data_IF_199122985241
#
_entry.id   IF_199122985241
#
_cell.length_a   1.000
_cell.length_b   1.000
_cell.length_c   1.000
_cell.angle_alpha   90.00
_cell.angle_beta   90.00
_cell.angle_gamma   90.00
#
_symmetry.space_group_name_H-M   'P 1'
#
loop_
_entity.id
_entity.type
_entity.pdbx_description
1 polymer ?
#
# COMPACT_ATOMS: atom_id res chain seq x y z
N UNK A 1 36.33 14.71 -16.74
CA UNK A 1 36.29 14.18 -15.38
C UNK A 1 35.20 15.22 -14.74
N UNK A 2 34.26 14.45 -14.44
CA UNK A 2 33.13 13.03 -14.48
C UNK A 2 32.42 13.09 -12.81
N UNK A 3 31.57 13.62 -12.76
CA UNK A 3 30.53 13.94 -11.48
C UNK A 3 29.63 12.59 -11.41
N UNK A 4 30.25 11.73 -11.49
CA UNK A 4 29.32 10.71 -10.92
C UNK A 4 28.25 10.78 -9.63
N UNK A 5 27.56 11.75 -9.76
CA UNK A 5 26.53 11.51 -8.18
C UNK A 5 25.20 11.84 -8.84
N UNK A 6 23.94 11.01 -8.32
CA UNK A 6 22.64 10.94 -8.82
C UNK A 6 22.55 9.90 -9.86
N UNK A 7 22.62 8.75 -9.68
CA UNK A 7 21.78 7.61 -10.05
C UNK A 7 21.13 7.13 -9.20
N UNK A 8 19.59 6.89 -8.75
CA UNK A 8 18.86 6.66 -9.31
C UNK A 8 17.64 7.24 -8.72
N UNK A 9 17.00 8.23 -8.55
CA UNK A 9 15.66 8.78 -7.34
C UNK A 9 15.19 9.25 -8.62
N UNK A 10 14.23 8.46 -9.85
CA UNK A 10 13.14 8.98 -10.61
C UNK A 10 11.87 8.94 -9.92
N UNK A 11 11.51 10.31 -8.90
CA UNK A 11 10.48 10.56 -8.91
C UNK A 11 9.55 11.31 -10.31
N UNK A 12 8.61 10.83 -9.96
CA UNK A 12 7.80 11.45 -11.02
C UNK A 12 6.61 12.13 -10.14
N UNK A 13 5.80 13.32 -10.03
CA UNK A 13 4.69 13.75 -9.82
C UNK A 13 3.70 13.20 -11.02
N UNK A 14 3.19 12.77 -11.13
CA UNK A 14 2.17 12.40 -12.04
C UNK A 14 0.63 13.46 -13.13
N UNK A 15 0.28 14.10 -11.87
CA UNK A 15 -0.89 15.07 -12.70
C UNK A 15 -0.59 16.35 -11.55
N UNK A 16 -0.64 17.41 -12.52
CA UNK A 16 0.00 19.00 -11.66
C UNK A 16 -1.86 19.40 -12.45
N UNK A 17 -2.13 20.54 -11.41
CA UNK A 17 -3.40 21.44 -11.83
C UNK A 17 -2.79 23.02 -11.18
N UNK A 18 -3.29 23.28 -12.37
CA UNK A 18 -2.58 25.25 -12.56
C UNK A 18 -4.00 25.70 -12.78
N UNK A 19 -4.31 27.11 -11.76
CA UNK A 19 -5.21 27.79 -11.92
C UNK A 19 -4.85 29.29 -11.87
N UNK A 20 -5.44 29.85 -12.39
CA UNK A 20 -5.44 31.51 -12.73
C UNK A 20 -6.80 31.90 -13.06
N UNK A 21 -6.72 33.49 -12.68
CA UNK A 21 -8.06 34.30 -13.05
C UNK A 21 -8.50 33.82 -14.30
N UNK A 22 -9.80 33.99 -14.43
CA UNK A 22 -10.59 34.24 -15.82
C UNK A 22 -10.14 35.47 -16.71
N UNK A 23 -9.96 34.76 -17.84
CA UNK A 23 -9.94 35.72 -18.80
C UNK A 23 -8.34 36.55 -18.96
N UNK A 24 -7.44 35.48 -18.13
CA UNK A 24 -5.34 36.08 -17.89
C UNK A 24 -5.02 34.60 -18.37
N UNK A 25 -4.23 35.23 -19.49
CA UNK A 25 -2.66 33.80 -19.88
C UNK A 25 -2.16 32.68 -18.62
N UNK A 26 -2.56 33.64 -17.58
CA UNK A 26 -1.86 32.79 -16.15
C UNK A 26 -1.39 31.16 -16.11
N UNK A 27 -2.95 30.54 -16.70
CA UNK A 27 -2.67 28.98 -16.63
C UNK A 27 -1.66 28.53 -17.91
N UNK A 28 -2.08 29.27 -18.96
CA UNK A 28 -0.93 28.85 -19.96
C UNK A 28 0.57 29.44 -19.74
N UNK A 29 1.28 30.26 -19.68
CA UNK A 29 1.79 31.02 -18.57
C UNK A 29 2.55 29.67 -17.60
N UNK A 30 1.71 29.58 -17.00
CA UNK A 30 2.25 28.57 -15.62
C UNK A 30 2.45 26.72 -16.56
N UNK A 31 1.87 26.44 -17.34
CA UNK A 31 1.98 24.98 -18.30
C UNK A 31 3.34 25.04 -18.75
N UNK A 32 3.54 26.06 -19.56
CA UNK A 32 4.79 26.75 -20.58
C UNK A 32 6.04 26.56 -19.82
N UNK A 33 5.60 27.36 -18.65
CA UNK A 33 6.79 27.70 -17.47
C UNK A 33 7.19 26.28 -17.13
N UNK A 34 6.46 25.60 -16.72
CA UNK A 34 6.38 24.10 -15.99
C UNK A 34 6.90 22.83 -17.63
N UNK A 35 6.25 23.38 -18.53
CA UNK A 35 6.84 22.28 -19.74
C UNK A 35 8.54 22.65 -19.70
N UNK A 36 8.87 23.94 -20.11
CA UNK A 36 10.69 24.31 -20.32
C UNK A 36 10.90 23.77 -18.88
N UNK A 37 10.84 24.07 -17.82
CA UNK A 37 11.51 23.68 -16.57
C UNK A 37 11.63 21.99 -17.19
N UNK A 38 10.37 21.28 -17.35
CA UNK A 38 10.54 19.53 -16.91
C UNK A 38 11.81 19.41 -18.49
N UNK A 39 11.63 20.05 -19.14
CA UNK A 39 12.86 20.15 -21.01
C UNK A 39 13.72 20.14 -20.09
N UNK A 40 14.46 20.97 -19.42
CA UNK A 40 15.94 21.51 -18.90
C UNK A 40 16.55 20.23 -18.16
N UNK A 41 15.04 20.19 -16.84
CA UNK A 41 15.52 18.99 -15.61
C UNK A 41 15.32 17.67 -16.59
N UNK A 42 14.75 17.39 -17.59
CA UNK A 42 14.84 15.57 -18.34
C UNK A 42 13.89 15.26 -18.16
N UNK A 43 13.08 15.97 -17.61
CA UNK A 43 11.41 15.36 -17.12
C UNK A 43 10.55 15.48 -18.44
N UNK A 44 9.77 13.90 -18.84
CA UNK A 44 9.54 13.58 -20.02
C UNK A 44 7.90 13.72 -19.63
N UNK A 45 7.23 14.98 -20.19
CA UNK A 45 5.74 15.23 -20.36
C UNK A 45 5.03 14.71 -20.97
N UNK A 46 3.74 13.90 -20.56
CA UNK A 46 2.64 12.98 -21.52
C UNK A 46 1.81 14.17 -22.08
N UNK A 47 2.00 14.52 -23.20
CA UNK A 47 1.82 15.84 -23.91
C UNK A 47 0.58 15.48 -24.14
N UNK A 48 0.04 14.28 -24.37
CA UNK A 48 -0.86 13.56 -24.85
C UNK A 48 -2.05 13.16 -24.11
N UNK A 49 -1.57 13.48 -22.81
CA UNK A 49 -2.58 13.94 -21.34
C UNK A 49 -2.83 15.45 -21.23
N UNK A 50 -1.74 15.99 -21.13
CA UNK A 50 -1.59 17.72 -21.17
C UNK A 50 -3.09 18.52 -21.73
N UNK A 51 -3.55 18.94 -20.84
CA UNK A 51 -5.07 20.06 -21.20
C UNK A 51 -4.39 21.34 -21.11
N UNK A 52 -4.74 22.09 -21.65
CA UNK A 52 -4.41 23.33 -21.80
C UNK A 52 -5.53 24.18 -21.09
N UNK A 53 -5.38 25.42 -20.66
CA UNK A 53 -6.34 26.34 -19.93
C UNK A 53 -7.40 25.81 -20.32
N UNK A 54 -8.57 25.26 -19.89
CA UNK A 54 -10.31 24.77 -19.83
C UNK A 54 -10.57 25.04 -18.68
N UNK A 55 -12.15 25.20 -18.63
CA UNK A 55 -12.69 25.67 -17.39
C UNK A 55 -13.40 24.56 -16.86
N UNK A 56 -13.46 22.90 -17.91
CA UNK A 56 -13.87 21.87 -17.12
C UNK A 56 -12.65 21.36 -17.43
N UNK A 57 -12.18 20.32 -16.49
CA UNK A 57 -11.23 19.79 -16.43
C UNK A 57 -11.54 18.28 -15.86
N UNK A 58 -11.17 17.25 -16.49
CA UNK A 58 -11.16 15.89 -15.97
C UNK A 58 -9.57 15.84 -14.62
N UNK A 59 -9.90 15.63 -13.59
CA UNK A 59 -8.34 15.58 -12.72
C UNK A 59 -9.07 14.94 -11.24
N UNK A 60 -8.22 13.97 -11.10
CA UNK A 60 -8.16 12.98 -10.09
C UNK A 60 -9.39 11.94 -10.23
N UNK A 61 -9.78 11.72 -11.79
CA UNK A 61 -11.42 10.91 -11.72
C UNK A 61 -12.90 11.57 -11.52
N UNK A 62 -12.66 13.34 -11.35
CA UNK A 62 -13.60 13.61 -10.85
C UNK A 62 -13.54 15.53 -11.69
N UNK A 63 -14.63 15.67 -12.24
CA UNK A 63 -14.49 16.73 -12.92
C UNK A 63 -14.88 18.18 -12.51
N UNK A 64 -13.56 18.99 -12.76
CA UNK A 64 -13.32 20.35 -11.92
C UNK A 64 -13.99 21.25 -12.80
N UNK A 65 -15.17 22.33 -12.80
CA UNK A 65 -16.30 22.92 -13.60
C UNK A 65 -15.98 24.33 -13.16
N UNK A 66 -14.98 25.26 -13.38
CA UNK A 66 -14.76 26.74 -13.21
C UNK A 66 -15.95 27.97 -13.66
N UNK A 67 -17.14 27.20 -14.39
CA UNK A 67 -18.26 28.22 -14.86
C UNK A 67 -19.21 28.05 -13.53
N UNK A 68 -19.31 27.07 -13.53
CA UNK A 68 -20.37 26.22 -12.72
C UNK A 68 -20.12 26.35 -10.93
N UNK A 69 -19.18 26.46 -11.48
CA UNK A 69 -18.13 26.42 -9.62
C UNK A 69 -18.54 25.31 -9.00
N UNK A 70 -18.14 24.15 -9.87
CA UNK A 70 -18.68 22.99 -8.61
C UNK A 70 -17.35 21.79 -9.43
N UNK A 71 -16.71 21.02 -8.52
CA UNK A 71 -16.60 19.58 -8.63
C UNK A 71 -18.08 18.81 -8.76
N UNK A 72 -17.90 17.80 -9.87
CA UNK A 72 -19.09 16.45 -10.33
C UNK A 72 -17.82 15.65 -10.97
N UNK A 73 -18.76 14.02 -10.07
CA UNK A 73 -18.51 12.90 -10.59
C UNK A 73 -18.62 13.37 -12.41
N UNK A 74 -17.65 12.21 -13.64
CA UNK A 74 -17.78 12.61 -14.81
C UNK A 74 -19.49 11.48 -15.36
N UNK A 75 -19.67 11.84 -15.69
CA UNK A 75 -21.39 11.55 -16.86
C UNK A 75 -20.79 10.16 -16.98
N UNK A 76 -19.89 9.45 -17.55
CA UNK A 76 -19.53 8.28 -17.63
C UNK A 76 -19.77 7.22 -16.60
N UNK A 77 -18.79 7.82 -15.49
CA UNK A 77 -19.05 7.66 -14.44
C UNK A 77 -20.58 7.03 -13.72
N UNK A 78 -21.11 8.20 -13.88
CA UNK A 78 -22.58 8.54 -13.46
C UNK A 78 -23.24 7.10 -13.94
N UNK A 79 -23.28 7.14 -15.68
CA UNK A 79 -23.93 6.56 -16.47
C UNK A 79 -23.77 4.93 -16.50
N UNK A 80 -22.39 4.63 -15.91
CA UNK A 80 -22.22 3.03 -15.55
C UNK A 80 -22.56 2.82 -14.42
N UNK A 81 -22.78 3.71 -13.04
CA UNK A 81 -23.64 3.32 -12.40
C UNK A 81 -25.00 2.87 -12.14
N UNK A 82 -25.41 4.18 -12.91
CA UNK A 82 -26.85 3.97 -13.37
C UNK A 82 -27.00 2.83 -14.42
N UNK A 83 -26.28 2.29 -14.97
CA UNK A 83 -26.73 1.20 -15.92
C UNK A 83 -26.55 -0.29 -14.92
N UNK A 84 -25.80 -0.49 -13.63
CA UNK A 84 -25.65 -1.19 -12.60
C UNK A 84 -26.97 -0.90 -11.73
N UNK A 85 -27.20 -0.30 -11.33
CA UNK A 85 -28.55 -0.14 -10.78
C UNK A 85 -29.53 -0.37 -11.19
N UNK A 86 -29.75 -0.34 -12.42
CA UNK A 86 -31.29 -0.31 -12.78
C UNK A 86 -31.52 -1.90 -12.71
N UNK A 87 -30.90 -2.93 -13.49
CA UNK A 87 -31.23 -4.28 -13.02
C UNK A 87 -31.34 -4.76 -11.80
N UNK A 88 -30.50 -4.15 -11.15
CA UNK A 88 -30.83 -4.45 -8.88
C UNK A 88 -32.26 -3.52 -9.14
N UNK A 89 -32.67 -2.78 -9.33
CA UNK A 89 -33.78 -2.01 -8.34
C UNK A 89 -35.07 -2.43 -9.15
N UNK A 90 -35.24 -3.13 -10.54
CA UNK A 90 -36.36 -3.92 -10.97
C UNK A 90 -36.17 -5.85 -10.29
N UNK A 91 -35.61 -6.15 -10.01
CA UNK A 91 -35.72 -7.50 -9.60
C UNK A 91 -36.15 -7.92 -8.80
N UNK A 92 -36.83 -8.78 -8.27
CA UNK A 92 -37.69 -8.90 -6.79
C UNK A 92 -36.76 -9.85 -5.85
N UNK A 93 -35.25 -9.96 -6.49
CA UNK A 93 -34.58 -10.86 -5.85
C UNK A 93 -32.90 -10.29 -6.69
N UNK A 94 -31.88 -9.92 -5.59
CA UNK A 94 -30.79 -9.69 -5.97
C UNK A 94 -29.69 -10.77 -5.44
N UNK A 95 -28.56 -10.95 -6.32
CA UNK A 95 -27.64 -11.61 -6.16
C UNK A 95 -26.25 -10.88 -5.26
N UNK A 96 -25.43 -11.47 -4.02
CA UNK A 96 -24.30 -10.86 -3.41
C UNK A 96 -23.51 -10.20 -4.87
N UNK A 97 -23.30 -11.02 -5.73
CA UNK A 97 -22.67 -10.41 -6.83
C UNK A 97 -22.86 -8.81 -7.57
N UNK A 98 -24.44 -9.04 -7.31
CA UNK A 98 -25.14 -7.68 -8.46
C UNK A 98 -24.61 -6.37 -7.30
N UNK A 99 -24.89 -6.90 -5.69
CA UNK A 99 -24.53 -5.81 -4.63
C UNK A 99 -23.15 -5.52 -4.96
N UNK A 100 -22.31 -6.60 -5.04
CA UNK A 100 -20.88 -6.09 -4.97
C UNK A 100 -20.57 -5.18 -6.05
N UNK A 101 -21.12 -5.26 -7.29
CA UNK A 101 -21.06 -4.39 -8.72
C UNK A 101 -21.26 -2.94 -8.37
N UNK A 102 -22.33 -2.97 -7.40
CA UNK A 102 -22.97 -1.97 -7.21
C UNK A 102 -22.75 -0.58 -6.32
N UNK A 103 -22.30 -1.57 -4.80
CA UNK A 103 -21.61 -0.78 -3.59
C UNK A 103 -20.15 -0.48 -4.30
N UNK A 104 -19.58 -0.72 -5.08
CA UNK A 104 -17.89 -1.05 -4.96
C UNK A 104 -17.84 -1.88 -3.38
N UNK A 105 -17.56 -3.18 -3.74
CA UNK A 105 -17.11 -4.28 -2.67
C UNK A 105 -16.27 -3.44 -1.40
N UNK A 106 -16.74 -3.54 -0.05
CA UNK A 106 -15.88 -3.52 0.98
C UNK A 106 -14.95 -4.56 0.90
N UNK A 107 -13.58 -4.11 0.74
CA UNK A 107 -12.57 -5.08 0.38
C UNK A 107 -11.87 -5.55 1.69
N UNK A 108 -12.44 -6.84 2.53
CA UNK A 108 -12.18 -6.95 4.00
C UNK A 108 -10.64 -7.60 3.57
N UNK A 109 -9.51 -7.18 4.74
CA UNK A 109 -8.47 -7.67 4.92
C UNK A 109 -7.94 -7.99 6.14
N UNK A 110 -7.54 -8.97 6.05
CA UNK A 110 -6.96 -8.90 7.11
C UNK A 110 -5.12 -9.23 7.53
N UNK A 111 -4.99 -8.41 8.57
CA UNK A 111 -3.23 -8.39 8.99
C UNK A 111 -2.87 -8.93 10.11
N UNK A 112 -2.17 -10.16 10.08
CA UNK A 112 -2.10 -11.37 11.11
C UNK A 112 -0.32 -11.46 11.02
N UNK A 113 -0.15 -11.40 12.51
CA UNK A 113 1.45 -11.12 12.84
C UNK A 113 1.51 -10.88 14.01
N UNK A 114 2.91 -10.65 14.54
CA UNK A 114 3.34 -10.45 15.92
C UNK A 114 3.41 -9.27 16.35
N UNK A 115 4.47 -8.98 17.39
CA UNK A 115 4.61 -7.66 17.70
C UNK A 115 4.83 -6.92 16.89
N UNK A 116 5.52 -7.14 15.52
CA UNK A 116 5.34 -5.68 14.40
C UNK A 116 4.07 -4.95 13.83
N UNK A 117 3.50 -6.01 13.64
CA UNK A 117 1.94 -6.25 13.78
C UNK A 117 1.17 -5.25 14.47
N UNK A 118 1.60 -5.67 15.81
CA UNK A 118 0.54 -4.47 17.07
C UNK A 118 1.13 -2.99 17.12
N UNK A 119 2.38 -3.13 16.80
CA UNK A 119 3.23 -2.10 16.69
C UNK A 119 3.06 -0.87 16.04
N UNK A 120 2.59 -1.93 14.44
CA UNK A 120 2.01 -1.39 12.74
C UNK A 120 0.55 -0.22 13.51
N UNK A 121 0.05 -1.53 13.79
CA UNK A 121 -1.83 -0.88 14.44
C UNK A 121 -1.89 0.35 15.44
N UNK A 122 -0.79 0.16 16.49
CA UNK A 122 -1.09 1.43 17.44
C UNK A 122 -0.26 2.54 16.28
N UNK A 123 0.65 2.70 15.97
CA UNK A 123 1.30 3.68 14.76
C UNK A 123 0.56 4.11 13.87
N UNK A 124 -0.30 2.76 13.17
CA UNK A 124 -1.45 3.88 12.35
C UNK A 124 -2.81 4.33 12.82
N UNK A 125 -3.09 4.04 14.05
CA UNK A 125 -3.88 5.25 14.79
C UNK A 125 -3.91 6.62 14.69
N UNK A 126 -2.08 7.01 14.79
CA UNK A 126 -1.62 8.78 14.62
C UNK A 126 -1.49 9.04 13.24
N UNK A 127 -1.73 8.30 12.57
CA UNK A 127 -1.48 8.19 10.85
C UNK A 127 -2.80 8.84 10.52
N UNK A 128 -2.13 9.72 9.26
CA UNK A 128 -3.21 10.60 8.46
C UNK A 128 -4.04 8.96 7.37
N UNK A 129 -5.06 8.64 7.37
CA UNK A 129 -5.76 7.36 6.73
C UNK A 129 -6.18 6.89 7.88
N UNK A 130 -5.39 6.33 8.92
CA UNK A 130 -5.74 5.89 9.85
C UNK A 130 -5.33 4.56 10.32
N UNK A 131 -6.23 3.50 10.83
CA UNK A 131 -5.96 2.20 11.09
C UNK A 131 -6.57 1.52 9.73
N UNK A 132 -7.12 2.07 8.96
CA UNK A 132 -7.68 1.53 7.49
C UNK A 132 -6.54 2.17 6.44
N UNK A 133 -5.51 2.86 6.40
CA UNK A 133 -4.55 3.57 5.95
C UNK A 133 -4.71 4.13 4.42
N UNK A 134 -6.06 5.04 4.84
CA UNK A 134 -6.66 5.77 3.89
C UNK A 134 -6.82 4.89 2.78
N UNK A 135 -7.08 3.63 2.78
CA UNK A 135 -7.37 2.87 1.64
C UNK A 135 -9.22 2.50 1.73
N UNK A 136 -9.96 2.96 3.10
CA UNK A 136 -11.01 3.29 3.16
C UNK A 136 -11.49 4.14 1.44
N UNK A 137 -10.78 4.64 1.21
CA UNK A 137 -11.43 5.41 -0.27
C UNK A 137 -11.29 4.27 -1.21
N UNK A 138 -11.08 3.74 -1.35
CA UNK A 138 -11.09 2.88 -1.87
C UNK A 138 -11.95 1.06 -1.85
N UNK A 139 -12.51 1.10 -0.93
CA UNK A 139 -13.27 0.35 -0.33
C UNK A 139 -12.95 -0.34 0.80
N UNK A 140 -11.64 -0.48 0.89
CA UNK A 140 -10.46 -1.31 1.98
C UNK A 140 -10.95 -1.37 3.16
N UNK A 141 -11.45 -2.48 4.18
CA UNK A 141 -11.63 -1.94 5.49
C UNK A 141 -10.27 -2.96 6.34
N UNK A 142 -9.84 -2.89 7.06
CA UNK A 142 -8.65 -3.34 7.55
C UNK A 142 -9.08 -4.17 9.18
N UNK A 143 -8.50 -5.34 9.07
CA UNK A 143 -8.76 -5.83 9.98
C UNK A 143 -7.32 -6.41 11.10
N UNK A 144 -6.74 -5.55 11.94
CA UNK A 144 -5.30 -5.97 12.51
C UNK A 144 -5.60 -6.98 13.83
N UNK A 145 -4.65 -8.24 13.49
CA UNK A 145 -4.24 -9.02 14.52
C UNK A 145 -2.74 -9.71 14.80
N UNK A 146 -2.08 -8.48 15.46
CA UNK A 146 -1.01 -8.75 16.38
C UNK A 146 -0.76 -9.10 17.43
N UNK A 147 -0.24 -10.14 17.86
CA UNK A 147 0.33 -11.10 19.06
C UNK A 147 1.61 -10.79 19.31
N UNK A 148 1.85 -10.16 20.61
CA UNK A 148 3.10 -10.52 20.93
C UNK A 148 3.98 -12.06 21.26
N UNK A 149 4.59 -12.16 20.75
CA UNK A 149 5.95 -13.65 20.20
C UNK A 149 4.98 -14.46 19.31
N UNK A 150 3.64 -14.45 18.65
CA UNK A 150 3.51 -15.08 17.73
C UNK A 150 4.45 -15.51 16.73
N UNK A 151 4.10 -17.13 16.52
CA UNK A 151 4.88 -17.96 15.33
C UNK A 151 4.45 -18.78 14.74
N UNK A 152 4.61 -19.96 13.94
CA UNK A 152 3.90 -20.64 13.40
C UNK A 152 2.81 -21.30 13.65
N UNK A 153 3.51 -21.82 14.75
CA UNK A 153 2.78 -22.69 16.06
C UNK A 153 1.35 -22.07 16.22
N UNK A 154 1.43 -20.88 16.15
CA UNK A 154 0.01 -19.85 17.12
C UNK A 154 -1.18 -19.51 15.55
N UNK A 155 -0.72 -20.00 14.08
CA UNK A 155 -1.18 -19.25 13.45
C UNK A 155 -2.81 -19.82 13.31
N UNK A 156 -2.62 -21.53 13.66
CA UNK A 156 -3.70 -21.92 12.79
C UNK A 156 -5.02 -21.69 13.60
N UNK A 157 -4.19 -21.64 14.72
CA UNK A 157 -5.73 -21.60 15.69
C UNK A 157 -6.16 -20.28 15.88
N UNK A 158 -5.10 -19.14 15.94
CA UNK A 158 -5.38 -17.82 15.84
C UNK A 158 -6.64 -17.65 14.65
N UNK A 159 -6.30 -18.04 13.24
CA UNK A 159 -6.77 -17.98 12.19
C UNK A 159 -8.49 -18.94 12.27
N UNK A 160 -8.24 -20.04 12.58
CA UNK A 160 -9.47 -20.94 13.40
C UNK A 160 -10.47 -19.90 14.07
N UNK A 161 -9.64 -19.17 15.02
CA UNK A 161 -10.26 -18.26 16.05
C UNK A 161 -11.34 -17.13 15.44
N UNK A 162 -10.31 -16.02 14.58
CA UNK A 162 -10.74 -15.37 14.10
C UNK A 162 -12.06 -15.78 12.86
N UNK A 163 -12.36 -17.11 12.05
CA UNK A 163 -13.42 -16.86 11.67
C UNK A 163 -14.46 -17.42 12.38
N UNK A 164 -14.38 -17.11 13.83
CA UNK A 164 -15.79 -17.15 14.42
C UNK A 164 -16.58 -15.85 14.52
N UNK A 165 -15.78 -14.85 14.16
CA UNK A 165 -15.74 -13.27 14.74
C UNK A 165 -16.20 -12.91 13.17
N UNK A 166 -15.75 -12.99 12.54
CA UNK A 166 -15.53 -12.47 11.22
C UNK A 166 -15.42 -13.15 9.76
N UNK A 167 -16.24 -13.06 8.82
CA UNK A 167 -15.82 -13.38 7.73
C UNK A 167 -14.71 -13.45 6.61
N UNK A 168 -14.43 -14.88 5.89
CA UNK A 168 -13.05 -14.46 5.28
C UNK A 168 -13.13 -12.96 4.66
N UNK A 169 -11.79 -12.93 4.93
CA UNK A 169 -11.14 -11.94 3.75
C UNK A 169 -11.07 -12.14 2.72
N UNK A 170 -10.83 -10.91 2.01
CA UNK A 170 -10.56 -11.10 0.41
C UNK A 170 -9.33 -11.42 0.80
N UNK A 171 -8.51 -10.52 1.07
CA UNK A 171 -6.94 -10.58 1.44
C UNK A 171 -6.18 -11.30 2.52
N UNK A 172 -5.75 -12.14 3.28
CA UNK A 172 -4.76 -12.12 4.32
C UNK A 172 -3.96 -12.06 4.28
N UNK A 173 -3.49 -11.19 5.18
CA UNK A 173 -1.82 -10.91 4.69
C UNK A 173 -1.24 -11.31 6.59
N UNK A 174 -0.17 -11.71 6.00
CA UNK A 174 0.36 -12.83 7.02
C UNK A 174 2.06 -12.19 7.33
N UNK A 175 2.51 -11.36 8.34
CA UNK A 175 4.01 -11.22 8.97
C UNK A 175 3.83 -12.04 10.31
N UNK A 176 4.34 -13.20 9.52
CA UNK A 176 4.93 -13.98 10.66
C UNK A 176 6.13 -14.99 10.64
N UNK A 177 6.50 -15.97 11.43
CA UNK A 177 7.54 -16.85 11.21
C UNK A 177 9.05 -16.09 11.35
N UNK A 178 9.02 -14.71 11.46
CA UNK A 178 10.81 -13.74 12.66
C UNK A 178 11.20 -14.41 13.52
N UNK A 179 9.70 -14.73 14.50
CA UNK A 179 10.37 -15.49 15.84
C UNK A 179 10.41 -16.75 15.47
N UNK A 180 10.55 -18.11 14.79
CA UNK A 180 11.09 -19.04 14.08
C UNK A 180 12.33 -19.72 13.93
N UNK A 181 13.01 -18.83 13.58
CA UNK A 181 14.56 -18.34 13.45
C UNK A 181 15.50 -18.68 14.27
N UNK A 182 16.24 -19.51 13.92
CA UNK A 182 17.37 -20.29 14.98
C UNK A 182 16.70 -21.31 15.68
N UNK A 183 15.19 -22.03 15.55
CA UNK A 183 14.93 -23.25 16.52
C UNK A 183 14.70 -24.36 15.32
N UNK A 184 15.10 -24.13 14.47
CA UNK A 184 15.54 -25.39 13.57
C UNK A 184 15.96 -25.12 11.94
N UNK A 185 16.86 -26.04 11.73
CA UNK A 185 17.48 -25.80 10.37
C UNK A 185 16.66 -25.35 9.45
N UNK A 186 17.31 -24.65 8.59
CA UNK A 186 16.59 -23.65 7.63
C UNK A 186 15.48 -24.34 6.71
N UNK A 187 16.03 -26.00 5.97
CA UNK A 187 15.06 -26.48 5.16
C UNK A 187 13.57 -27.01 6.28
N UNK A 188 13.63 -27.23 7.39
CA UNK A 188 12.37 -27.82 8.12
C UNK A 188 11.58 -26.42 8.37
N UNK A 189 12.21 -25.66 8.63
CA UNK A 189 11.44 -24.22 8.98
C UNK A 189 10.80 -23.78 7.64
N UNK A 190 11.37 -23.72 6.33
CA UNK A 190 10.70 -24.03 5.04
C UNK A 190 10.02 -24.41 5.08
N UNK A 191 9.93 -25.82 4.97
CA UNK A 191 9.06 -26.93 4.83
C UNK A 191 7.51 -26.49 5.94
N UNK A 192 8.17 -26.01 6.59
CA UNK A 192 6.67 -25.96 7.94
C UNK A 192 6.18 -24.50 7.97
N UNK A 193 6.43 -23.86 7.16
CA UNK A 193 6.20 -22.48 7.04
C UNK A 193 4.47 -22.59 5.47
N UNK A 194 5.06 -23.67 4.56
CA UNK A 194 4.76 -24.39 3.60
C UNK A 194 3.51 -25.01 3.87
N UNK A 195 4.08 -25.63 4.86
CA UNK A 195 2.56 -26.61 4.96
C UNK A 195 1.81 -25.84 5.84
N UNK A 196 2.06 -25.14 6.83
CA UNK A 196 1.38 -23.71 7.41
C UNK A 196 0.38 -23.39 6.32
N UNK A 197 1.02 -22.28 5.43
CA UNK A 197 0.21 -22.08 4.79
C UNK A 197 -0.91 -22.73 3.96
N UNK A 198 -0.53 -23.55 3.17
CA UNK A 198 -1.28 -25.24 2.79
C UNK A 198 -2.53 -25.16 3.64
N UNK A 199 -2.21 -25.32 5.17
CA UNK A 199 -3.49 -25.45 5.73
C UNK A 199 -4.50 -24.07 6.29
N UNK A 200 -4.04 -23.44 5.99
CA UNK A 200 -4.56 -21.69 6.33
C UNK A 200 -5.13 -21.71 4.95
N UNK A 201 -4.78 -22.17 3.59
CA UNK A 201 -5.42 -21.63 2.34
C UNK A 201 -6.85 -22.64 2.57
N UNK A 202 -6.63 -24.21 3.29
CA UNK A 202 -7.48 -24.45 3.32
C UNK A 202 -8.76 -24.51 3.95
N UNK A 203 -8.67 -23.58 4.91
CA UNK A 203 -9.61 -22.87 5.96
C UNK A 203 -10.03 -21.80 5.12
N UNK A 204 -9.34 -21.14 4.40
CA UNK A 204 -10.44 -19.89 3.28
C UNK A 204 -9.68 -20.11 2.43
N UNK A 205 -10.71 -20.92 1.44
CA UNK A 205 -10.23 -21.16 0.02
C UNK A 205 -10.50 -19.97 -1.12
N UNK A 206 -11.65 -18.91 -0.68
CA UNK A 206 -11.57 -17.79 -1.33
C UNK A 206 -10.89 -16.57 -1.01
N UNK A 207 -9.56 -16.62 0.05
CA UNK A 207 -9.14 -15.77 0.38
C UNK A 207 -7.42 -15.66 -0.57
N UNK A 208 -6.70 -14.56 -1.07
CA UNK A 208 -5.51 -14.62 -1.22
C UNK A 208 -4.89 -13.91 -0.30
N UNK A 209 -3.80 -15.29 0.20
CA UNK A 209 -2.69 -15.23 0.82
C UNK A 209 -1.38 -14.07 0.27
N UNK A 210 -1.25 -13.04 1.45
CA UNK A 210 -0.39 -12.24 0.75
C UNK A 210 0.47 -12.58 2.10
N UNK A 211 2.01 -12.84 1.74
CA UNK A 211 3.13 -12.79 2.44
C UNK A 211 4.26 -11.44 2.13
N UNK A 212 3.82 -10.96 3.50
CA UNK A 212 4.75 -10.20 3.89
C UNK A 212 6.18 -10.27 4.56
N UNK A 213 7.22 -9.88 4.09
CA UNK A 213 8.53 -10.74 3.56
C UNK A 213 8.81 -9.68 5.52
N UNK A 214 9.50 -10.98 5.81
CA UNK A 214 10.51 -11.14 6.73
C UNK A 214 11.32 -9.93 7.52
N UNK A 215 11.42 -8.83 7.58
CA UNK A 215 12.60 -7.90 7.89
C UNK A 215 13.59 -8.23 8.19
N UNK A 216 14.23 -7.05 8.17
CA UNK A 216 15.55 -7.78 9.05
C UNK A 216 15.83 -7.42 10.29
N UNK A 217 16.45 -8.22 11.08
CA UNK A 217 16.98 -7.97 12.30
C UNK A 217 17.96 -7.59 12.30
N UNK A 218 18.94 -7.25 13.88
CA UNK A 218 20.23 -6.79 13.71
C UNK A 218 20.42 -7.96 15.06
N UNK A 219 19.27 -8.30 15.80
CA UNK A 219 19.27 -9.19 16.87
C UNK A 219 18.39 -10.64 16.52
N UNK A 220 18.90 -11.33 16.82
CA UNK A 220 18.05 -12.85 16.61
C UNK A 220 18.81 -13.99 17.68
N UNK A 221 17.39 -13.87 18.24
CA UNK A 221 17.42 -14.44 19.68
C UNK A 221 17.59 -15.98 19.92
N UNK A 222 17.91 -16.95 19.03
CA UNK A 222 18.41 -18.29 18.53
C UNK A 222 19.60 -18.27 18.14
N UNK A 223 20.63 -17.20 17.71
CA UNK A 223 21.31 -17.58 17.08
C UNK A 223 22.25 -16.34 17.75
N UNK A 224 23.94 -16.91 17.59
CA UNK A 224 25.19 -15.87 17.85
C UNK A 224 25.39 -15.09 16.78
N UNK A 225 25.31 -15.97 15.48
CA UNK A 225 25.79 -15.06 13.88
C UNK A 225 24.39 -14.82 13.79
N UNK A 226 24.77 -13.68 13.62
CA UNK A 226 23.46 -12.53 13.29
C UNK A 226 23.32 -12.41 11.23
N UNK A 227 24.41 -11.94 10.88
CA UNK A 227 24.94 -12.77 9.37
C UNK A 227 24.13 -13.76 9.07
N UNK A 228 24.73 -14.67 9.76
CA UNK A 228 24.23 -15.92 9.06
C UNK A 228 22.59 -16.08 8.86
N UNK A 229 22.18 -16.03 10.36
CA UNK A 229 20.68 -15.38 10.17
C UNK A 229 20.19 -14.38 9.20
N UNK A 230 20.82 -13.54 9.10
CA UNK A 230 20.23 -12.43 7.55
C UNK A 230 20.62 -13.26 6.56
N UNK A 231 21.18 -13.95 5.87
CA UNK A 231 21.27 -14.70 4.81
C UNK A 231 20.33 -15.44 4.79
N UNK A 232 20.25 -16.93 5.64
CA UNK A 232 18.84 -17.49 6.51
C UNK A 232 17.94 -16.72 5.65
N UNK A 233 17.32 -15.80 6.38
CA UNK A 233 15.74 -14.88 6.16
C UNK A 233 16.25 -14.14 4.48
N UNK A 234 16.86 -13.85 4.15
CA UNK A 234 16.99 -13.86 2.56
C UNK A 234 16.81 -15.00 1.87
N UNK A 235 16.96 -16.02 1.87
CA UNK A 235 16.77 -17.54 1.36
C UNK A 235 15.40 -18.07 2.10
N UNK A 236 15.05 -17.69 2.85
CA UNK A 236 13.47 -18.38 3.49
C UNK A 236 12.40 -17.56 2.56
N UNK A 237 12.49 -16.05 2.72
CA UNK A 237 11.51 -14.76 1.90
C UNK A 237 11.53 -15.24 0.29
N UNK A 238 13.27 -15.71 -0.05
CA UNK A 238 12.58 -15.64 -1.56
C UNK A 238 12.32 -16.95 -1.54
N UNK A 239 12.31 -18.33 -0.75
CA UNK A 239 11.64 -19.50 -1.09
C UNK A 239 9.98 -19.85 -1.24
N UNK A 240 9.75 -18.47 -0.28
CA UNK A 240 8.39 -18.22 0.47
C UNK A 240 7.88 -17.73 -0.74
N UNK A 241 8.35 -16.42 -1.08
CA UNK A 241 8.12 -15.54 -2.17
C UNK A 241 7.66 -16.29 -3.44
N UNK A 242 8.14 -17.24 -3.51
CA UNK A 242 8.05 -18.07 -5.36
C UNK A 242 7.01 -19.15 -4.83
N UNK A 243 6.62 -19.64 -3.48
CA UNK A 243 5.60 -20.14 -3.18
C UNK A 243 4.24 -20.01 -2.51
N UNK A 244 4.25 -18.60 -2.42
CA UNK A 244 3.19 -18.24 -2.52
C UNK A 244 2.40 -17.82 -4.05
N UNK A 245 3.75 -16.98 -4.86
CA UNK A 245 3.89 -16.63 -6.38
C UNK A 245 2.93 -17.75 -7.03
N UNK A 246 3.28 -18.93 -7.19
CA UNK A 246 3.31 -19.90 -7.60
C UNK A 246 1.81 -21.09 -7.24
N UNK A 247 1.25 -20.15 -5.85
CA UNK A 247 -0.39 -20.75 -5.60
C UNK A 247 -1.56 -19.69 -5.51
N UNK A 248 -0.90 -18.74 -6.75
CA UNK A 248 -1.79 -17.28 -6.80
C UNK A 248 -2.03 -15.99 -5.47
N UNK A 249 -1.25 -15.84 -4.61
CA UNK A 249 -0.98 -15.32 -3.50
C UNK A 249 -0.11 -14.29 -4.11
N UNK A 250 0.10 -12.91 -3.23
CA UNK A 250 0.99 -11.95 -3.48
C UNK A 250 2.18 -12.16 -2.21
N UNK A 251 2.71 -11.03 -3.15
CA UNK A 251 4.24 -10.85 -2.05
C UNK A 251 4.21 -9.46 -1.43
N UNK A 252 4.67 -8.76 -0.37
CA UNK A 252 5.57 -7.78 -0.13
C UNK A 252 6.83 -7.42 0.06
N UNK A 253 7.34 -6.96 -0.24
CA UNK A 253 8.85 -6.82 -0.55
C UNK A 253 8.95 -5.69 0.61
N UNK A 254 10.36 -5.49 1.26
CA UNK A 254 10.55 -4.40 2.03
C UNK A 254 12.00 -3.09 1.57
N UNK A 255 12.46 -3.33 0.81
CA UNK A 255 14.00 -2.85 0.26
C UNK A 255 14.39 -2.04 0.82
N UNK A 256 13.63 -0.38 1.00
CA UNK A 256 14.21 0.18 2.59
C UNK A 256 14.40 0.23 3.72
N UNK A 257 13.75 -0.92 4.04
CA UNK A 257 14.17 -1.26 6.02
C UNK A 257 15.29 -2.27 5.55
N UNK A 258 16.42 -1.67 5.64
CA UNK A 258 17.37 -2.29 5.56
C UNK A 258 18.19 -2.59 7.66
N UNK A 259 18.98 -3.44 7.39
CA UNK A 259 19.49 -3.92 8.31
C UNK A 259 20.67 -2.51 8.63
N UNK A 260 21.04 -2.63 10.35
CA UNK A 260 21.78 -1.24 11.09
C UNK A 260 20.88 0.28 10.45
N UNK A 261 19.79 0.24 10.44
CA UNK A 261 19.60 1.72 9.97
C UNK A 261 18.50 2.31 10.85
N UNK A 262 18.51 3.81 10.96
CA UNK A 262 17.49 4.43 12.22
C UNK A 262 15.76 3.91 12.15
N UNK A 263 15.51 2.67 11.10
CA UNK A 263 14.60 2.44 10.93
C UNK A 263 13.77 0.60 11.84
N UNK A 264 15.39 0.48 12.85
CA UNK A 264 15.17 -0.70 14.47
C UNK A 264 15.16 0.64 15.52
N UNK A 265 14.66 0.01 16.47
CA UNK A 265 14.68 0.10 17.67
C UNK A 265 15.97 -0.39 18.02
N UNK A 266 16.45 -0.13 19.17
CA UNK A 266 17.88 -0.23 19.99
C UNK A 266 17.75 -1.41 20.35
N UNK A 267 16.66 -2.52 20.09
CA UNK A 267 16.32 -3.69 20.87
C UNK A 267 16.63 -5.00 19.27
N UNK A 268 16.88 -4.04 18.34
CA UNK A 268 17.22 -4.87 16.97
C UNK A 268 16.18 -5.41 15.98
N UNK A 269 15.12 -5.32 16.54
CA UNK A 269 13.77 -6.45 16.16
C UNK A 269 12.56 -5.64 15.92
N UNK A 270 12.01 -4.30 16.88
CA UNK A 270 11.05 -3.85 16.43
C UNK A 270 11.60 -2.41 15.83
N UNK A 271 10.48 -1.60 14.85
CA UNK A 271 10.48 -0.84 13.99
C UNK A 271 10.61 -0.04 14.99
N UNK A 272 11.45 1.41 14.54
CA UNK A 272 11.00 3.03 15.62
C UNK A 272 9.88 4.03 14.75
N UNK A 273 9.63 4.62 15.23
CA UNK A 273 8.63 5.66 13.97
C UNK A 273 8.48 5.56 12.53
N UNK A 274 9.64 5.84 12.48
CA UNK A 274 9.97 6.53 11.07
C UNK A 274 10.25 4.80 10.15
N UNK A 275 10.39 3.60 10.88
CA UNK A 275 10.49 2.28 10.70
C UNK A 275 9.12 2.24 10.34
N UNK A 276 8.31 2.38 11.03
CA UNK A 276 6.90 2.02 10.90
C UNK A 276 6.24 2.56 9.88
N UNK A 277 6.49 4.16 9.90
CA UNK A 277 6.30 5.30 8.40
C UNK A 277 6.70 3.83 7.16
N UNK A 278 7.37 3.59 7.21
CA UNK A 278 8.00 3.01 6.43
C UNK A 278 7.36 1.93 6.10
N UNK A 279 7.11 0.96 6.49
CA UNK A 279 6.57 -0.23 7.03
C UNK A 279 5.05 -0.59 6.93
N UNK A 280 4.15 0.56 7.12
CA UNK A 280 2.59 0.87 6.82
C UNK A 280 2.64 1.74 5.38
N UNK A 281 3.09 2.54 5.19
CA UNK A 281 3.27 2.72 3.93
C UNK A 281 3.63 1.99 2.36
N UNK A 282 4.42 0.75 2.65
CA UNK A 282 4.60 -0.28 1.40
C UNK A 282 3.29 -0.80 1.76
N UNK A 283 2.70 -0.92 2.90
CA UNK A 283 1.68 -2.12 3.31
C UNK A 283 0.44 -1.51 2.74
N UNK A 284 0.18 -0.28 2.47
CA UNK A 284 -1.14 0.84 2.08
C UNK A 284 -0.37 0.41 0.66
N UNK A 285 0.47 1.08 -0.16
CA UNK A 285 0.96 1.10 -1.61
C UNK A 285 0.94 -0.91 -1.83
N UNK A 286 1.12 -1.45 -1.35
CA UNK A 286 0.76 -3.03 -1.81
C UNK A 286 -0.77 -3.56 -2.04
N UNK A 287 -1.67 -2.96 -1.20
CA UNK A 287 -2.66 -3.50 -1.07
C UNK A 287 -3.29 -2.51 -1.85
N UNK A 288 -3.78 -1.60 -2.07
CA UNK A 288 -3.81 -0.35 -3.25
C UNK A 288 -3.60 -1.31 -4.28
N UNK A 289 -2.39 -1.16 -5.03
CA UNK A 289 -2.09 -2.38 -6.17
C UNK A 289 -2.67 -3.78 -6.06
N UNK A 290 -2.24 -4.42 -5.42
CA UNK A 290 -3.03 -5.73 -5.68
C UNK A 290 -5.02 -5.46 -5.89
N UNK A 291 -5.44 -4.68 -5.43
CA UNK A 291 -6.90 -4.40 -5.41
C UNK A 291 -7.06 -3.40 -6.90
N UNK A 292 -6.60 -2.89 -7.56
CA UNK A 292 -6.65 -1.60 -8.40
C UNK A 292 -5.94 -2.22 -9.72
N UNK A 293 -4.97 -2.71 -9.40
CA UNK A 293 -4.19 -3.47 -10.61
C UNK A 293 -4.20 -4.46 -10.99
N UNK A 294 -4.13 -5.47 -9.99
CA UNK A 294 -4.13 -7.23 -10.05
C UNK A 294 -2.64 -7.66 -9.95
N UNK A 295 -1.43 -6.43 -9.23
CA UNK A 295 -0.72 -7.21 -9.13
C UNK A 295 -0.06 -8.26 -8.31
N UNK A 296 0.87 -8.98 -8.53
CA UNK A 296 0.85 -10.29 -7.33
C UNK A 296 2.33 -9.78 -6.70
N UNK A 297 3.21 -8.33 -6.61
CA UNK A 297 4.43 -8.62 -5.87
C UNK A 297 4.17 -6.85 -5.78
N UNK A 298 4.55 -6.45 -4.22
CA UNK A 298 4.81 -5.31 -4.29
C UNK A 298 6.30 -5.01 -3.36
N UNK A 299 7.25 -4.19 -4.01
CA UNK A 299 6.87 -3.07 -5.42
C UNK A 299 7.38 -4.25 -6.43
N UNK A 300 6.85 -3.89 -7.59
CA UNK A 300 7.30 -4.55 -8.27
C UNK A 300 8.46 -4.57 -9.12
N UNK A 301 9.40 -5.02 -9.68
CA UNK A 301 10.16 -4.58 -10.31
C UNK A 301 10.56 -4.02 -11.46
N UNK A 302 9.10 -3.93 -12.32
CA UNK A 302 8.59 -3.15 -13.26
C UNK A 302 8.03 -1.83 -12.95
N UNK A 303 7.42 -1.76 -11.57
CA UNK A 303 6.99 -0.35 -11.30
C UNK A 303 7.91 0.34 -10.08
N UNK A 304 8.82 0.46 -10.04
CA UNK A 304 9.35 1.96 -9.47
C UNK A 304 8.46 2.75 -9.25
N UNK A 305 7.57 3.51 -10.26
CA UNK A 305 6.56 5.15 -9.81
C UNK A 305 5.83 4.67 -8.51
N UNK A 306 5.30 3.50 -8.07
CA UNK A 306 4.60 3.50 -6.86
C UNK A 306 4.94 3.57 -5.55
N UNK A 307 6.07 3.59 -5.22
CA UNK A 307 6.64 3.18 -4.07
C UNK A 307 6.73 4.34 -3.30
N UNK A 308 6.72 5.63 -4.05
CA UNK A 308 6.84 6.98 -3.22
C UNK A 308 5.53 7.50 -2.76
N UNK A 309 4.46 7.38 -3.28
CA UNK A 309 3.25 8.27 -3.09
C UNK A 309 2.52 7.96 -1.99
N UNK A 310 2.98 6.82 -1.07
CA UNK A 310 2.80 6.93 0.48
C UNK A 310 3.52 7.62 1.24
N UNK A 311 4.34 8.15 1.30
CA UNK A 311 5.63 8.75 1.79
C UNK A 311 5.05 10.56 1.90
N UNK A 312 4.97 11.38 0.46
CA UNK A 312 4.71 12.04 0.13
C UNK A 312 3.31 12.94 0.61
N UNK A 313 2.24 12.10 1.17
CA UNK A 313 1.20 12.52 1.43
C UNK A 313 1.43 12.92 3.19
N UNK A 314 2.43 12.33 4.04
CA UNK A 314 2.59 13.09 5.17
C UNK A 314 3.17 14.07 5.12
N UNK A 315 4.24 14.45 4.04
CA UNK A 315 5.07 15.66 3.94
C UNK A 315 4.25 17.00 3.23
N UNK A 316 3.19 16.40 2.53
CA UNK A 316 2.67 17.83 1.88
C UNK A 316 1.19 17.85 3.60
N UNK A 317 0.55 17.06 4.22
CA UNK A 317 -0.16 18.04 5.10
C UNK A 317 0.90 18.27 6.33
N UNK A 318 2.07 18.37 6.11
CA UNK A 318 3.20 19.05 7.12
C UNK A 318 3.29 20.31 6.64
N UNK A 319 3.40 20.17 5.17
CA UNK A 319 3.41 21.93 4.42
C UNK A 319 2.41 22.70 4.04
N UNK A 320 1.23 21.73 3.96
CA UNK A 320 -0.15 22.54 4.36
C UNK A 320 -0.24 23.25 5.46
N UNK A 321 -0.18 22.50 6.48
CA UNK A 321 -0.49 23.23 8.50
C UNK A 321 1.02 24.57 8.59
N UNK A 322 1.87 24.62 7.64
CA UNK A 322 2.86 25.72 7.29
C UNK A 322 2.58 26.52 6.72
N UNK A 323 1.36 26.59 5.77
CA UNK A 323 1.16 27.71 5.16
C UNK A 323 -0.09 28.35 5.62
N UNK A 324 -1.13 28.05 6.73
CA UNK A 324 -1.70 28.54 7.29
C UNK A 324 -1.96 29.21 8.16
N UNK A 325 -0.86 29.90 8.50
CA UNK A 325 -0.50 31.33 9.64
C UNK A 325 -0.60 32.75 8.56
N UNK A 326 -0.49 32.57 7.76
CA UNK A 326 -0.38 33.76 6.70
C UNK A 326 -1.59 34.62 5.99
N UNK A 327 -2.43 34.20 5.82
CA UNK A 327 -3.90 35.09 5.58
C UNK A 327 -4.81 35.43 6.72
N UNK A 328 -4.41 35.88 7.51
CA UNK A 328 -5.75 36.72 8.42
C UNK A 328 -4.73 38.06 9.00
N UNK A 329 -5.36 39.26 8.26
CA UNK A 329 -4.95 40.52 8.67
C UNK A 329 -4.41 41.25 7.67
N UNK A 330 -5.02 42.11 7.16
CA UNK A 330 -4.74 43.28 6.12
C UNK A 330 -5.61 43.68 5.57
#
# INVERSE_FOLDING_TARGET
MGTEWVKSLVHYLDDFLFGGPEDTPVCQMMLDTFSDICEELGVPIASEKSVGPVTSLKFLGLVIDTVEMVVRIPQDKLLKLKSLLEPILFNKKITHKDLESVVGLEVSVWIVGSSLIRNAFVHARSRTGGVNLGLHRIGVKIWWQGYGGMGLKDLESTIKRLMKYEKAPKYLVLHIAGNDFGKTKLGFLRNEIKATLEKVQSYLPNSSIVWSQILPRTNWRHSISQDSMMACRIRINSAIASFVLKNGGHYIKYPDILPNSTFLKEDGVHLTDLGNDIFLNNLQGALEMFICSGSYTYPDTFGTSMYILSNFKTVLATVLSQLHPHFSGG
#
